data_IF_954673822618
#
_entry.id   IF_954673822618
#
_cell.length_a   1.000
_cell.length_b   1.000
_cell.length_c   1.000
_cell.angle_alpha   90.00
_cell.angle_beta   90.00
_cell.angle_gamma   90.00
#
_symmetry.space_group_name_H-M   'P 1'
#
loop_
_entity.id
_entity.type
_entity.pdbx_description
1 polymer ?
#
# COMPACT_ATOMS: atom_id res chain seq x y z
N UNK A 1 87.00 -18.61 -27.78
CA UNK A 1 85.84 -19.08 -27.93
C UNK A 1 84.80 -19.15 -26.82
N UNK A 2 83.34 -18.47 -27.27
CA UNK A 2 82.30 -18.70 -26.07
C UNK A 2 81.49 -19.61 -26.27
N UNK A 3 81.35 -20.48 -25.31
CA UNK A 3 80.21 -20.83 -24.91
C UNK A 3 79.10 -20.56 -23.86
N UNK A 4 78.17 -19.79 -24.10
CA UNK A 4 76.74 -19.61 -22.99
C UNK A 4 75.93 -21.29 -22.76
N UNK A 5 75.99 -21.39 -21.31
CA UNK A 5 74.61 -22.21 -20.97
C UNK A 5 73.70 -22.03 -20.60
N UNK A 6 72.25 -21.95 -21.41
CA UNK A 6 71.41 -21.32 -20.94
C UNK A 6 70.51 -22.45 -20.16
N UNK A 7 70.12 -22.62 -18.76
CA UNK A 7 69.24 -23.08 -18.37
C UNK A 7 67.68 -22.92 -18.91
N UNK A 8 67.13 -23.94 -19.59
CA UNK A 8 66.14 -24.26 -19.90
C UNK A 8 65.54 -24.96 -18.61
N UNK A 9 64.92 -23.91 -18.47
CA UNK A 9 64.05 -24.44 -16.58
C UNK A 9 62.62 -23.98 -16.74
N UNK A 10 62.27 -22.73 -17.36
CA UNK A 10 61.00 -21.80 -17.43
C UNK A 10 60.19 -22.16 -18.26
N UNK A 11 60.40 -23.28 -19.59
CA UNK A 11 59.00 -23.55 -20.07
C UNK A 11 58.09 -24.42 -19.42
N UNK A 12 58.31 -25.21 -18.09
CA UNK A 12 56.96 -26.34 -18.18
C UNK A 12 56.32 -25.88 -16.91
N UNK A 13 55.88 -24.35 -16.56
CA UNK A 13 55.27 -24.26 -15.66
C UNK A 13 53.85 -23.36 -16.23
N UNK A 14 54.33 -23.08 -17.82
CA UNK A 14 53.12 -22.38 -18.30
C UNK A 14 51.80 -23.14 -19.09
N UNK A 15 51.99 -24.50 -18.83
CA UNK A 15 51.27 -25.09 -19.16
C UNK A 15 49.77 -26.20 -18.52
N UNK A 16 49.53 -25.39 -17.26
CA UNK A 16 48.59 -25.43 -16.32
C UNK A 16 47.40 -24.39 -16.48
N UNK A 17 47.44 -23.44 -16.87
CA UNK A 17 46.74 -22.37 -16.84
C UNK A 17 45.68 -22.79 -18.44
N UNK A 18 45.14 -23.62 -18.52
CA UNK A 18 43.91 -23.68 -20.17
C UNK A 18 43.45 -25.07 -19.68
N UNK A 19 42.28 -24.36 -18.90
CA UNK A 19 41.09 -24.63 -18.77
C UNK A 19 39.63 -23.79 -17.43
N UNK A 20 39.86 -22.38 -17.89
CA UNK A 20 38.82 -21.97 -17.42
C UNK A 20 38.50 -21.41 -18.18
N UNK A 21 36.44 -21.76 -18.54
CA UNK A 21 35.86 -21.22 -19.54
C UNK A 21 35.14 -19.55 -19.40
N UNK A 22 35.87 -18.93 -20.22
CA UNK A 22 35.37 -17.75 -20.28
C UNK A 22 33.82 -17.07 -20.59
N UNK A 23 33.19 -17.02 -19.93
CA UNK A 23 32.31 -17.16 -19.63
C UNK A 23 32.03 -15.34 -20.77
N UNK A 24 31.55 -15.36 -21.41
CA UNK A 24 30.81 -14.26 -22.12
C UNK A 24 30.51 -13.01 -21.29
N UNK A 25 31.54 -11.74 -21.34
CA UNK A 25 30.90 -10.69 -20.75
C UNK A 25 29.97 -9.74 -21.04
N UNK A 26 29.01 -9.96 -20.52
CA UNK A 26 27.87 -9.27 -21.13
C UNK A 26 27.98 -7.99 -20.05
N UNK A 27 29.09 -6.63 -21.26
CA UNK A 27 29.43 -5.68 -20.55
C UNK A 27 28.27 -4.41 -20.07
N UNK A 28 27.54 -5.02 -19.10
CA UNK A 28 27.27 -3.54 -18.05
C UNK A 28 27.28 -5.20 -16.84
N UNK A 29 28.20 -3.91 -15.80
CA UNK A 29 28.58 -4.29 -14.34
C UNK A 29 27.32 -3.95 -14.19
N UNK A 30 26.81 -5.37 -13.24
CA UNK A 30 25.53 -5.48 -12.69
C UNK A 30 25.60 -5.11 -11.40
N UNK A 31 25.53 -3.72 -10.68
CA UNK A 31 25.98 -3.82 -9.71
C UNK A 31 24.73 -4.31 -8.37
N UNK A 32 24.77 -5.27 -8.28
CA UNK A 32 23.48 -6.20 -7.77
C UNK A 32 22.04 -5.13 -7.22
N UNK A 33 21.77 -4.48 -8.45
CA UNK A 33 20.66 -3.68 -8.15
C UNK A 33 19.36 -4.22 -8.43
N UNK A 34 18.40 -5.09 -7.95
CA UNK A 34 17.67 -6.13 -8.28
C UNK A 34 16.50 -5.41 -9.20
N UNK A 35 16.08 -6.20 -9.90
CA UNK A 35 15.23 -6.06 -10.96
C UNK A 35 14.09 -5.15 -11.17
N UNK A 36 14.38 -4.07 -11.75
CA UNK A 36 13.66 -2.48 -12.23
C UNK A 36 13.05 -1.62 -11.08
N UNK A 37 13.89 -1.48 -10.11
CA UNK A 37 13.91 0.05 -9.22
C UNK A 37 15.14 0.26 -9.14
N UNK A 38 15.34 1.77 -10.34
CA UNK A 38 16.61 2.48 -10.63
C UNK A 38 17.66 2.93 -9.07
N UNK A 39 18.83 3.30 -9.41
CA UNK A 39 19.73 3.67 -8.00
C UNK A 39 18.85 4.38 -7.10
N UNK A 40 19.28 4.19 -5.97
CA UNK A 40 18.59 4.64 -4.60
C UNK A 40 18.53 6.61 -4.77
N UNK A 41 19.55 7.02 -4.97
CA UNK A 41 19.58 8.56 -4.82
C UNK A 41 18.11 9.52 -6.08
N UNK A 42 18.08 8.36 -7.15
CA UNK A 42 17.28 8.37 -8.07
C UNK A 42 15.96 8.12 -7.80
N UNK A 43 15.54 7.22 -6.71
CA UNK A 43 14.47 7.48 -6.03
C UNK A 43 14.32 8.86 -5.42
N UNK A 44 14.96 9.28 -4.18
CA UNK A 44 15.16 10.27 -3.64
C UNK A 44 14.65 11.52 -4.02
N UNK A 45 14.99 12.06 -5.63
CA UNK A 45 15.46 13.08 -6.61
C UNK A 45 13.57 13.12 -6.99
N UNK A 46 12.91 11.70 -7.31
CA UNK A 46 11.88 11.41 -7.58
C UNK A 46 10.33 11.45 -6.41
N UNK A 47 10.89 11.42 -5.17
CA UNK A 47 10.36 11.51 -4.19
C UNK A 47 10.07 13.33 -3.56
N UNK A 48 11.23 14.08 -4.08
CA UNK A 48 10.72 15.27 -3.51
C UNK A 48 10.80 16.18 -4.98
N UNK A 49 10.72 15.78 -5.86
CA UNK A 49 10.08 16.58 -7.42
C UNK A 49 8.32 16.23 -7.19
N UNK A 50 8.21 15.09 -6.45
CA UNK A 50 6.59 14.48 -6.30
C UNK A 50 5.52 15.57 -4.99
N UNK A 51 6.59 15.23 -4.21
CA UNK A 51 6.06 16.00 -2.96
C UNK A 51 5.84 17.79 -3.39
N UNK A 52 7.00 18.38 -4.33
CA UNK A 52 7.08 19.42 -4.39
C UNK A 52 6.07 19.86 -5.74
N UNK A 53 5.46 18.91 -6.52
CA UNK A 53 4.55 18.89 -7.38
C UNK A 53 3.02 19.15 -6.59
N UNK A 54 2.76 18.57 -5.67
CA UNK A 54 1.56 17.85 -4.43
C UNK A 54 1.45 19.36 -3.45
N UNK A 55 2.53 20.07 -3.32
CA UNK A 55 2.49 21.35 -2.72
C UNK A 55 1.98 22.42 -2.64
N UNK A 56 1.75 22.40 -4.56
CA UNK A 56 1.29 23.39 -5.14
C UNK A 56 -0.82 22.93 -5.78
N UNK A 57 -0.64 21.99 -5.42
CA UNK A 57 -1.92 21.40 -6.17
C UNK A 57 -2.91 21.06 -4.94
N UNK A 58 -3.64 22.33 -4.73
CA UNK A 58 -5.06 22.02 -3.32
C UNK A 58 -6.13 21.59 -4.56
N UNK A 59 -6.27 20.13 -3.65
CA UNK A 59 -7.36 19.51 -4.08
C UNK A 59 -8.17 20.26 -3.71
N UNK A 60 -10.10 20.71 -4.81
CA UNK A 60 -10.68 21.21 -4.43
C UNK A 60 -12.02 20.80 -3.38
N UNK A 61 -11.96 21.62 -2.14
CA UNK A 61 -12.43 21.70 -1.21
C UNK A 61 -13.79 20.07 -1.61
N UNK A 62 -14.23 19.26 -0.50
CA UNK A 62 -15.27 18.68 -1.08
C UNK A 62 -16.62 19.27 -1.00
N UNK A 63 -17.62 19.01 -1.80
CA UNK A 63 -18.85 19.68 -2.18
C UNK A 63 -19.60 19.63 -0.75
N UNK A 64 -20.18 20.77 -0.28
CA UNK A 64 -20.97 20.27 0.94
C UNK A 64 -22.14 19.41 0.92
N UNK A 65 -22.29 18.30 1.45
CA UNK A 65 -23.37 17.40 1.19
C UNK A 65 -24.91 17.98 2.60
N UNK A 66 -26.25 18.50 2.27
CA UNK A 66 -26.58 18.63 2.62
C UNK A 66 -27.88 17.43 3.15
N UNK A 67 -27.72 17.09 4.61
CA UNK A 67 -28.47 16.15 4.86
C UNK A 67 -29.65 17.01 6.12
N UNK A 68 -30.84 16.16 5.38
CA UNK A 68 -32.00 16.74 5.89
C UNK A 68 -32.65 15.25 6.83
N UNK A 69 -33.19 15.75 7.67
CA UNK A 69 -33.47 15.02 8.91
C UNK A 69 -34.97 14.50 8.55
N UNK A 70 -34.87 13.37 8.04
CA UNK A 70 -36.27 12.42 8.22
C UNK A 70 -36.94 12.53 8.65
N UNK A 71 -37.75 13.16 9.16
CA UNK A 71 -38.89 13.37 10.60
C UNK A 71 -39.99 12.18 10.91
N UNK A 72 -39.58 11.13 11.85
CA UNK A 72 -40.71 10.17 12.35
C UNK A 72 -41.96 10.78 12.05
N UNK A 73 -42.87 10.01 11.67
CA UNK A 73 -43.72 10.12 11.20
C UNK A 73 -44.43 9.55 12.82
N UNK A 74 -44.97 10.40 13.70
CA UNK A 74 -45.67 10.64 14.77
C UNK A 74 -47.14 10.25 14.62
N UNK A 75 -47.86 8.93 14.85
CA UNK A 75 -48.84 9.06 14.78
C UNK A 75 -49.63 9.79 15.66
N UNK A 76 -50.32 11.04 15.59
CA UNK A 76 -51.05 12.08 16.17
C UNK A 76 -50.71 13.25 16.30
N UNK A 77 -51.17 13.82 15.77
CA UNK A 77 -51.65 15.17 15.82
C UNK A 77 -53.14 15.90 14.45
N UNK A 78 -53.85 15.57 14.67
CA UNK A 78 -54.72 15.76 13.35
C UNK A 78 -55.35 17.41 13.22
N UNK A 79 -54.26 18.29 13.30
CA UNK A 79 -54.79 19.66 13.21
C UNK A 79 -53.64 20.43 12.38
N UNK A 80 -52.27 20.16 12.30
CA UNK A 80 -51.31 20.77 11.46
C UNK A 80 -51.41 20.32 9.91
N UNK A 81 -51.60 18.78 9.80
CA UNK A 81 -51.64 18.33 8.64
C UNK A 81 -52.45 18.09 7.68
N UNK A 82 -53.69 18.69 8.00
CA UNK A 82 -54.99 19.43 7.47
C UNK A 82 -54.48 20.65 6.58
N UNK A 83 -54.27 21.57 7.56
CA UNK A 83 -53.80 23.15 6.84
C UNK A 83 -52.42 22.46 5.63
N UNK A 84 -51.99 21.59 5.89
CA UNK A 84 -50.64 21.38 5.20
C UNK A 84 -51.18 20.78 3.99
N UNK A 85 -51.64 19.85 3.64
CA UNK A 85 -52.58 19.36 2.85
C UNK A 85 -53.41 20.00 2.35
N UNK A 86 -54.29 20.91 2.86
CA UNK A 86 -55.32 21.85 2.21
C UNK A 86 -54.42 23.09 1.68
N UNK A 87 -53.13 23.35 1.82
CA UNK A 87 -53.03 24.37 1.13
C UNK A 87 -51.72 23.76 -0.13
N UNK A 88 -51.34 22.60 0.07
CA UNK A 88 -51.06 22.01 -1.02
C UNK A 88 -52.07 21.29 -2.22
N UNK A 89 -53.34 20.82 -1.42
CA UNK A 89 -54.22 20.90 -2.27
C UNK A 89 -54.90 21.96 -3.05
N UNK A 90 -54.91 23.05 -2.68
CA UNK A 90 -55.33 23.89 -3.13
C UNK A 90 -54.21 24.92 -4.50
N UNK A 91 -52.82 24.86 -4.06
CA UNK A 91 -51.67 25.28 -4.62
C UNK A 91 -51.69 24.49 -5.84
N UNK A 92 -52.25 22.91 -5.31
CA UNK A 92 -52.22 22.20 -7.22
C UNK A 92 -53.00 22.42 -7.68
N UNK A 93 -55.14 23.13 -7.15
CA UNK A 93 -55.83 23.07 -8.02
C UNK A 93 -56.02 24.74 -8.36
N UNK A 94 -54.88 25.85 -8.06
CA UNK A 94 -55.04 27.40 -8.25
C UNK A 94 -53.81 26.85 -9.97
N UNK A 95 -53.24 26.01 -9.55
CA UNK A 95 -51.99 25.89 -10.93
C UNK A 95 -52.87 25.11 -12.31
N UNK A 96 -53.87 24.51 -11.92
CA UNK A 96 -53.92 23.39 -13.02
C UNK A 96 -55.87 24.82 -13.61
N UNK A 97 -56.50 24.04 -14.43
CA UNK A 97 -57.57 24.62 -15.58
C UNK A 97 -58.74 25.47 -14.61
N UNK A 98 -58.55 24.94 -13.31
CA UNK A 98 -59.76 25.95 -12.26
C UNK A 98 -60.78 24.26 -11.83
N UNK A 99 -61.11 23.37 -12.68
CA UNK A 99 -61.64 22.47 -12.61
C UNK A 99 -60.96 21.21 -11.50
N UNK A 100 -61.70 20.97 -10.40
CA UNK A 100 -61.24 19.98 -9.62
C UNK A 100 -60.93 18.77 -10.49
N UNK A 101 -59.04 17.86 -10.05
CA UNK A 101 -58.60 17.03 -10.41
C UNK A 101 -59.13 15.62 -10.49
N UNK A 102 -59.92 15.20 -11.91
CA UNK A 102 -60.55 13.73 -11.69
C UNK A 102 -59.64 12.48 -11.02
N UNK A 103 -59.80 11.94 -10.27
CA UNK A 103 -59.15 10.24 -9.93
C UNK A 103 -59.42 9.17 -11.11
N UNK A 104 -58.38 8.78 -11.42
CA UNK A 104 -58.52 7.64 -12.41
C UNK A 104 -59.24 7.12 -11.02
N UNK A 105 -60.32 5.91 -12.11
CA UNK A 105 -61.28 4.83 -11.71
C UNK A 105 -61.42 4.01 -12.81
N UNK A 106 -62.29 2.67 -12.81
CA UNK A 106 -62.20 1.78 -13.60
C UNK A 106 -63.08 2.52 -14.94
N UNK A 107 -63.84 2.92 -14.59
CA UNK A 107 -65.30 4.02 -15.42
C UNK A 107 -64.24 5.56 -15.83
N UNK A 108 -62.84 6.02 -15.34
CA UNK A 108 -62.05 6.92 -15.93
C UNK A 108 -60.38 6.37 -15.94
N UNK A 109 -60.17 5.77 -16.71
CA UNK A 109 -59.22 5.00 -17.40
C UNK A 109 -57.78 6.09 -17.28
N UNK A 110 -56.79 6.03 -16.60
CA UNK A 110 -55.91 7.20 -16.85
C UNK A 110 -55.29 7.52 -18.42
N UNK A 111 -54.94 8.80 -18.94
CA UNK A 111 -54.62 9.10 -20.09
C UNK A 111 -53.50 8.34 -20.69
N UNK A 112 -53.65 7.58 -21.74
CA UNK A 112 -52.70 6.90 -22.42
C UNK A 112 -51.39 7.66 -22.87
N UNK A 113 -50.18 7.46 -21.99
CA UNK A 113 -49.27 8.17 -22.81
C UNK A 113 -48.80 7.43 -24.19
N UNK A 114 -49.32 8.24 -24.62
CA UNK A 114 -48.88 8.02 -26.57
C UNK A 114 -47.69 8.38 -26.85
N UNK A 115 -46.34 7.63 -26.60
CA UNK A 115 -45.23 7.27 -26.82
C UNK A 115 -44.84 8.83 -26.81
N UNK A 116 -43.83 9.24 -25.67
CA UNK A 116 -43.14 10.44 -26.43
C UNK A 116 -41.66 10.13 -26.36
N UNK A 117 -41.34 10.83 -27.61
CA UNK A 117 -40.18 10.43 -28.75
C UNK A 117 -39.43 11.45 -28.37
N UNK A 118 -39.11 11.81 -27.49
CA UNK A 118 -37.98 12.49 -26.69
C UNK A 118 -37.37 11.58 -25.45
N UNK A 119 -37.60 10.86 -24.82
CA UNK A 119 -37.34 9.68 -24.11
C UNK A 119 -36.36 8.55 -24.70
N UNK A 120 -35.17 8.61 -24.21
CA UNK A 120 -34.49 8.30 -25.17
C UNK A 120 -34.93 6.53 -24.26
N UNK A 121 -34.41 5.34 -25.00
CA UNK A 121 -34.84 4.09 -24.94
C UNK A 121 -34.64 3.20 -23.07
N UNK A 122 -33.63 4.12 -22.65
CA UNK A 122 -33.20 3.67 -21.40
C UNK A 122 -34.25 4.17 -20.14
N UNK A 123 -34.97 4.24 -20.83
CA UNK A 123 -36.12 5.29 -19.60
C UNK A 123 -37.53 4.40 -19.83
N UNK A 124 -37.41 3.53 -20.95
CA UNK A 124 -39.07 2.64 -21.56
C UNK A 124 -38.69 1.31 -20.98
N UNK A 125 -39.35 1.01 -19.94
CA UNK A 125 -39.43 -0.07 -19.23
C UNK A 125 -39.53 -1.29 -20.02
N UNK A 126 -40.54 -1.24 -21.09
CA UNK A 126 -40.62 -2.32 -22.12
C UNK A 126 -39.42 -2.73 -22.80
N UNK A 127 -38.72 -1.79 -23.41
CA UNK A 127 -37.76 -1.81 -24.13
C UNK A 127 -36.68 -2.33 -23.43
N UNK A 128 -36.08 -1.58 -22.06
CA UNK A 128 -34.80 -2.28 -21.12
C UNK A 128 -35.34 -3.49 -20.89
N UNK A 129 -36.54 -4.40 -20.59
CA UNK A 129 -37.16 -5.68 -20.38
C UNK A 129 -37.12 -6.70 -21.81
N UNK A 130 -36.58 -5.63 -23.11
CA UNK A 130 -36.45 -6.61 -23.96
C UNK A 130 -35.22 -6.87 -24.46
N UNK A 131 -34.20 -5.59 -24.00
CA UNK A 131 -33.25 -6.31 -24.50
C UNK A 131 -32.07 -6.71 -23.70
N UNK A 132 -32.38 -7.68 -22.55
CA UNK A 132 -31.91 -8.52 -21.83
C UNK A 132 -32.88 -9.17 -20.98
N UNK A 133 -33.06 -10.72 -21.04
CA UNK A 133 -33.76 -11.10 -20.54
C UNK A 133 -33.55 -11.67 -18.76
N UNK A 134 -34.12 -11.74 -18.14
CA UNK A 134 -34.12 -12.76 -16.97
C UNK A 134 -33.49 -14.12 -17.00
N UNK A 135 -33.61 -14.61 -17.76
CA UNK A 135 -32.87 -15.73 -18.18
C UNK A 135 -31.19 -15.70 -18.83
N UNK A 136 -31.30 -14.78 -19.38
CA UNK A 136 -30.02 -14.31 -19.61
C UNK A 136 -29.07 -14.18 -19.12
N UNK A 137 -29.44 -12.90 -17.94
CA UNK A 137 -28.99 -12.88 -16.69
C UNK A 137 -28.87 -14.06 -15.86
N UNK A 138 -29.33 -14.76 -15.94
CA UNK A 138 -29.48 -16.13 -14.67
C UNK A 138 -28.23 -16.83 -15.66
N UNK A 139 -28.37 -17.14 -17.04
CA UNK A 139 -27.26 -18.40 -17.71
C UNK A 139 -25.83 -17.32 -17.50
N UNK A 140 -25.97 -16.00 -17.60
CA UNK A 140 -24.73 -15.44 -17.56
C UNK A 140 -24.08 -15.48 -16.09
N UNK A 141 -24.90 -15.20 -14.95
CA UNK A 141 -24.67 -15.63 -13.29
C UNK A 141 -24.03 -16.82 -13.75
N UNK A 142 -24.80 -17.98 -14.21
CA UNK A 142 -24.25 -19.05 -14.00
C UNK A 142 -22.52 -19.66 -14.59
N UNK A 143 -22.72 -18.84 -15.90
CA UNK A 143 -21.59 -18.91 -16.15
C UNK A 143 -20.07 -18.60 -15.51
N UNK A 144 -20.68 -17.40 -14.76
CA UNK A 144 -19.46 -16.44 -13.97
C UNK A 144 -19.02 -17.35 -13.01
N UNK A 145 -20.54 -18.26 -12.52
CA UNK A 145 -19.75 -18.62 -11.12
C UNK A 145 -18.99 -20.14 -11.74
N UNK A 146 -19.60 -20.15 -13.07
CA UNK A 146 -18.57 -22.19 -13.22
C UNK A 146 -16.84 -21.35 -13.03
N UNK A 147 -16.58 -20.11 -13.63
CA UNK A 147 -15.17 -19.80 -13.82
C UNK A 147 -14.77 -18.67 -12.48
N UNK A 148 -15.55 -18.94 -11.71
CA UNK A 148 -14.82 -18.13 -9.64
C UNK A 148 -14.09 -19.04 -9.49
N UNK A 149 -13.08 -19.12 -9.11
CA UNK A 149 -12.14 -19.70 -8.12
C UNK A 149 -11.69 -18.36 -6.91
N UNK A 150 -12.30 -18.93 -6.12
CA UNK A 150 -11.88 -18.28 -4.71
C UNK A 150 -10.45 -18.86 -4.35
N UNK A 151 -9.54 -17.99 -4.72
CA UNK A 151 -8.13 -19.17 -4.06
C UNK A 151 -7.99 -18.04 -2.04
N UNK A 152 -7.73 -19.19 -1.31
CA UNK A 152 -7.82 -19.01 -0.11
C UNK A 152 -6.61 -18.82 0.56
N UNK A 153 -6.16 -17.57 1.36
CA UNK A 153 -5.16 -17.25 1.80
C UNK A 153 -4.51 -18.55 2.39
N UNK A 154 -3.34 -18.67 1.83
CA UNK A 154 -2.19 -19.41 2.50
C UNK A 154 -1.26 -19.13 3.67
N UNK A 155 -1.05 -19.35 4.48
CA UNK A 155 -0.48 -18.93 5.43
C UNK A 155 1.21 -19.01 5.23
N UNK A 156 1.86 -17.52 5.67
CA UNK A 156 2.91 -18.07 4.95
C UNK A 156 4.22 -18.75 5.42
N UNK A 157 4.73 -19.26 4.92
CA UNK A 157 5.94 -20.11 5.30
C UNK A 157 6.72 -19.41 6.49
N UNK A 158 6.70 -20.44 7.76
CA UNK A 158 7.64 -19.47 8.99
C UNK A 158 9.28 -19.90 8.35
N UNK A 159 9.93 -19.24 8.41
CA UNK A 159 11.48 -19.32 8.12
C UNK A 159 12.26 -20.21 8.72
N UNK A 160 12.46 -20.93 7.76
CA UNK A 160 13.09 -22.44 7.90
C UNK A 160 14.34 -22.51 7.82
N UNK A 161 15.13 -22.28 8.97
CA UNK A 161 16.50 -21.82 9.16
C UNK A 161 17.05 -21.06 9.67
N UNK A 162 18.11 -21.09 11.09
CA UNK A 162 18.96 -19.71 11.21
C UNK A 162 19.13 -18.63 10.60
N UNK A 163 18.45 -18.09 9.58
CA UNK A 163 18.38 -16.64 9.47
C UNK A 163 19.09 -15.76 11.19
N UNK A 164 19.99 -15.06 10.97
CA UNK A 164 20.62 -13.97 11.75
C UNK A 164 19.46 -14.33 12.87
N UNK A 165 19.72 -13.15 14.16
CA UNK A 165 18.85 -11.93 14.78
C UNK A 165 17.92 -11.31 13.97
N UNK A 166 16.54 -11.21 13.96
CA UNK A 166 15.69 -10.42 13.52
C UNK A 166 15.37 -8.82 13.73
N UNK A 167 16.30 -7.76 13.26
CA UNK A 167 16.10 -6.43 13.97
C UNK A 167 14.61 -6.18 13.96
N UNK A 168 14.01 -6.44 13.11
CA UNK A 168 12.21 -5.90 13.27
C UNK A 168 11.55 -6.49 13.77
N UNK A 169 11.90 -7.89 14.57
CA UNK A 169 11.10 -8.69 15.72
C UNK A 169 11.52 -7.87 16.88
N UNK A 170 12.88 -7.45 17.04
CA UNK A 170 13.40 -6.99 17.87
C UNK A 170 13.12 -5.31 18.23
N UNK A 171 13.12 -4.52 16.57
CA UNK A 171 12.39 -3.29 17.06
C UNK A 171 10.70 -3.43 17.72
N UNK A 172 9.98 -4.20 17.51
CA UNK A 172 8.70 -4.62 17.69
C UNK A 172 9.07 -4.82 19.44
N UNK A 173 9.53 -5.61 19.86
CA UNK A 173 9.86 -6.43 21.07
C UNK A 173 9.68 -4.51 21.87
N UNK A 174 11.06 -4.83 21.50
CA UNK A 174 11.52 -3.30 22.85
C UNK A 174 10.79 -2.09 22.42
N UNK A 175 10.82 -1.67 23.33
CA UNK A 175 10.17 -0.54 23.98
C UNK A 175 10.74 1.31 24.18
N UNK A 176 12.08 1.10 24.61
CA UNK A 176 12.97 2.31 24.83
C UNK A 176 13.01 2.93 23.64
N UNK A 177 12.95 4.33 23.81
CA UNK A 177 13.75 5.36 22.80
C UNK A 177 15.12 5.15 22.18
N UNK A 178 15.73 5.99 21.36
CA UNK A 178 16.74 6.28 20.58
C UNK A 178 17.79 6.99 21.82
N UNK A 179 18.98 6.73 22.58
CA UNK A 179 19.59 7.15 23.50
C UNK A 179 19.29 6.75 24.66
N UNK A 180 18.22 6.03 25.00
CA UNK A 180 17.75 5.62 26.49
C UNK A 180 18.27 4.48 27.20
N UNK A 181 18.91 5.28 27.83
CA UNK A 181 20.33 4.25 28.21
C UNK A 181 19.72 3.47 29.42
N UNK A 182 19.07 2.25 28.82
CA UNK A 182 18.48 0.88 29.88
C UNK A 182 19.61 -0.36 29.93
N UNK A 183 21.07 -0.41 29.39
CA UNK A 183 22.22 -0.81 29.52
C UNK A 183 23.41 -0.61 30.23
N UNK A 184 24.00 -0.77 30.94
CA UNK A 184 24.79 0.07 31.40
C UNK A 184 26.16 -0.61 30.97
N UNK A 185 27.24 0.63 30.32
CA UNK A 185 28.11 0.79 29.26
C UNK A 185 28.89 1.19 30.31
N UNK A 186 30.42 1.06 29.77
CA UNK A 186 31.91 1.31 29.96
C UNK A 186 32.37 2.83 29.31
N UNK A 187 32.33 3.57 30.01
CA UNK A 187 32.50 4.92 28.95
C UNK A 187 33.85 4.82 28.40
N UNK A 188 34.77 4.22 28.95
CA UNK A 188 36.22 3.92 28.58
C UNK A 188 36.36 3.83 26.84
N UNK A 189 37.20 5.10 26.56
CA UNK A 189 37.39 5.43 24.93
C UNK A 189 36.04 4.40 24.37
N UNK A 190 34.96 4.86 24.54
CA UNK A 190 33.89 4.64 24.10
C UNK A 190 33.27 5.33 23.05
N UNK A 191 33.57 5.91 22.62
CA UNK A 191 33.52 7.15 21.47
C UNK A 191 34.10 6.53 20.20
N UNK A 192 35.80 5.91 20.50
CA UNK A 192 36.56 5.97 19.56
C UNK A 192 36.58 4.69 19.40
N UNK A 193 35.74 3.96 20.14
CA UNK A 193 35.81 2.21 19.62
C UNK A 193 34.67 2.34 18.65
N UNK A 194 33.73 2.96 18.91
CA UNK A 194 32.10 3.01 18.67
C UNK A 194 32.45 3.66 17.02
N UNK A 195 32.93 4.66 17.15
CA UNK A 195 33.47 5.23 15.83
C UNK A 195 33.71 4.15 14.37
N UNK A 196 35.22 3.57 15.05
CA UNK A 196 35.50 2.83 14.28
C UNK A 196 34.92 1.59 14.36
N UNK A 197 33.92 0.99 14.84
CA UNK A 197 33.88 -0.58 14.60
C UNK A 197 32.14 -0.47 14.28
N UNK A 198 31.66 1.04 14.40
CA UNK A 198 30.79 0.98 13.17
C UNK A 198 30.80 0.91 12.12
N UNK A 199 31.79 1.98 11.47
CA UNK A 199 32.65 2.50 10.40
C UNK A 199 32.74 1.22 9.72
N UNK A 200 33.03 -0.44 10.01
CA UNK A 200 32.96 -1.72 9.35
C UNK A 200 31.31 -2.14 8.96
N UNK A 201 31.01 -0.97 9.11
CA UNK A 201 29.31 -2.39 8.35
C UNK A 201 29.05 -0.93 7.35
N UNK A 202 28.11 -1.80 6.15
CA UNK A 202 27.49 -0.60 5.39
C UNK A 202 25.92 -0.20 5.94
N UNK A 203 25.95 -0.51 6.30
CA UNK A 203 24.81 -0.51 6.78
C UNK A 203 23.94 -0.22 8.62
N UNK A 204 23.23 0.59 9.15
CA UNK A 204 23.18 0.44 10.19
C UNK A 204 22.11 -0.96 10.80
N UNK A 205 21.39 -1.07 9.85
CA UNK A 205 20.56 -2.22 10.16
C UNK A 205 21.41 -3.53 10.46
N UNK A 206 22.61 -3.84 9.11
CA UNK A 206 23.33 -4.71 9.43
C UNK A 206 24.63 -5.18 10.80
N UNK A 207 25.08 -3.23 10.95
CA UNK A 207 25.34 -3.15 12.52
C UNK A 207 24.66 -3.49 13.52
N UNK A 208 23.30 -3.39 13.36
CA UNK A 208 22.34 -3.98 14.67
C UNK A 208 22.29 -5.52 14.74
N UNK A 209 22.14 -5.88 13.79
CA UNK A 209 22.11 -7.34 13.40
C UNK A 209 23.69 -8.07 13.89
N UNK A 210 24.58 -7.86 13.59
CA UNK A 210 25.82 -8.27 14.42
C UNK A 210 25.69 -8.08 15.89
N UNK A 211 25.15 -6.78 15.85
CA UNK A 211 25.23 -6.30 17.86
C UNK A 211 24.35 -7.69 18.16
N UNK A 212 23.30 -8.25 17.99
CA UNK A 212 22.46 -9.19 18.52
C UNK A 212 22.76 -10.89 18.18
N UNK A 213 23.54 -10.89 17.16
CA UNK A 213 24.07 -11.69 17.21
C UNK A 213 25.57 -11.99 17.99
N UNK A 214 26.25 -11.13 18.16
CA UNK A 214 27.53 -10.70 19.33
C UNK A 214 27.02 -11.21 20.43
N UNK A 215 25.39 -10.93 20.49
CA UNK A 215 24.86 -10.97 22.20
C UNK A 215 24.54 -9.69 22.30
N UNK A 216 24.34 -8.66 22.07
CA UNK A 216 23.53 -7.39 22.59
C UNK A 216 22.09 -7.48 22.54
N UNK A 217 21.55 -6.67 23.17
CA UNK A 217 22.13 -6.13 24.15
C UNK A 217 22.62 -6.02 25.49
N UNK A 218 22.40 -7.03 25.91
CA UNK A 218 23.25 -7.79 27.26
C UNK A 218 24.64 -7.34 27.00
N UNK A 219 25.19 -7.85 26.12
CA UNK A 219 26.64 -8.20 26.53
C UNK A 219 27.21 -7.18 24.67
N UNK A 220 27.43 -5.99 24.73
CA UNK A 220 28.32 -5.03 23.57
C UNK A 220 29.87 -5.20 23.77
N UNK A 221 30.00 -6.52 23.29
CA UNK A 221 31.42 -6.69 23.15
C UNK A 221 32.33 -5.68 22.25
N UNK A 222 31.28 -5.12 21.02
CA UNK A 222 32.14 -4.55 19.94
C UNK A 222 32.33 -2.84 20.15
N UNK A 223 31.47 -2.61 21.34
CA UNK A 223 30.80 -1.38 21.56
C UNK A 223 30.86 -0.41 20.39
N UNK A 224 29.71 -1.12 19.83
CA UNK A 224 28.78 -0.32 18.97
C UNK A 224 27.18 0.44 19.53
N UNK A 225 27.11 0.30 20.72
CA UNK A 225 26.07 0.92 21.31
C UNK A 225 26.90 1.73 22.74
N UNK A 226 27.27 2.40 22.65
CA UNK A 226 28.07 3.32 23.66
C UNK A 226 27.08 4.51 24.95
N UNK A 227 26.18 4.19 24.23
CA UNK A 227 24.92 5.16 25.19
C UNK A 227 23.49 4.09 25.54
N UNK A 228 23.87 2.67 25.26
CA UNK A 228 23.22 1.38 26.34
C UNK A 228 21.77 2.04 25.93
N UNK A 229 21.28 2.44 25.18
CA UNK A 229 19.73 2.17 24.08
C UNK A 229 19.80 0.51 23.87
N UNK A 230 20.11 -0.14 23.56
CA UNK A 230 20.09 -1.13 22.86
C UNK A 230 19.85 -1.08 21.11
N UNK A 231 20.29 -0.65 20.68
CA UNK A 231 20.56 0.36 19.21
C UNK A 231 21.80 0.44 18.98
N UNK A 232 22.67 -0.33 17.73
CA UNK A 232 23.75 -0.29 17.61
C UNK A 232 24.02 0.87 16.58
N UNK A 233 25.25 1.65 16.30
CA UNK A 233 25.63 2.40 14.99
C UNK A 233 24.23 3.15 14.46
N UNK A 234 23.86 3.82 15.18
CA UNK A 234 22.61 4.49 14.85
C UNK A 234 21.50 4.40 13.80
N UNK A 235 21.48 2.65 14.42
CA UNK A 235 20.10 2.33 14.65
C UNK A 235 19.14 2.84 14.69
N UNK A 236 17.81 2.99 14.14
CA UNK A 236 16.33 3.03 14.85
C UNK A 236 15.40 2.71 14.25
N UNK A 237 14.96 1.92 15.76
CA UNK A 237 13.79 1.32 15.10
C UNK A 237 11.91 1.44 14.85
N UNK A 238 12.48 2.82 14.71
CA UNK A 238 10.70 3.52 14.92
C UNK A 238 10.22 3.57 13.69
N UNK A 239 10.97 3.35 12.16
CA UNK A 239 10.10 3.11 11.03
C UNK A 239 9.41 1.73 11.18
N UNK A 240 10.40 1.01 11.49
CA UNK A 240 9.52 -0.85 11.94
C UNK A 240 8.12 -0.61 13.40
N UNK A 241 8.01 0.10 14.21
CA UNK A 241 7.08 0.53 15.36
C UNK A 241 6.28 1.12 14.33
N UNK A 242 6.34 1.49 13.12
CA UNK A 242 4.83 2.65 12.64
C UNK A 242 4.00 1.89 12.28
N UNK A 243 4.84 0.68 11.43
CA UNK A 243 3.61 -0.82 10.71
C UNK A 243 2.91 -1.45 11.74
N UNK A 244 3.17 -1.31 12.79
CA UNK A 244 2.15 -2.15 13.67
C UNK A 244 0.94 -1.32 13.88
N UNK A 245 0.59 -0.25 13.37
CA UNK A 245 -0.47 0.64 13.60
C UNK A 245 -1.34 0.62 12.28
#
# INVERSE_FOLDING_TARGET
MRFSIVPMGLAALLALAACDPTIPDSGVPDPGAGVGFGDYAEYQKRQVARDAALQGQSVPAPSAVSGQPLSAVSDGTAGSDVAADTAAVLAATRTNSGDAPLDASPSNPPPVQLNNPGISDENDFATVSAERSRQDDAARQAALKQNYTQIQPTALPSRAGAAGPNIVAYALASSNGVGQSIYKRSNFNAQARYQKNCAKYASPDLAQEAFLASGGPQKDKQGLDPDGDGFACAWDPAPFRKVKQ
#
